data_IF_580108261434
#
_entry.id   IF_580108261434
#
_cell.length_a   1.000
_cell.length_b   1.000
_cell.length_c   1.000
_cell.angle_alpha   90.00
_cell.angle_beta   90.00
_cell.angle_gamma   90.00
#
_symmetry.space_group_name_H-M   'P 1'
#
loop_
_entity.id
_entity.type
_entity.pdbx_description
1 polymer ?
#
# COMPACT_ATOMS: atom_id res chain seq x y z
N UNK A 1 0.82 -7.03 13.41
CA UNK A 1 1.55 -6.29 14.13
C UNK A 1 1.19 -5.29 14.51
N UNK A 2 0.77 -4.46 15.83
CA UNK A 2 0.17 -3.18 15.92
C UNK A 2 1.44 -2.31 15.05
N UNK A 3 2.90 -2.47 15.28
CA UNK A 3 3.69 -1.18 14.28
C UNK A 3 3.85 -1.39 13.20
N UNK A 4 3.29 -2.26 12.24
CA UNK A 4 3.44 -2.50 10.70
C UNK A 4 2.06 -2.36 9.94
N UNK A 5 0.49 -1.93 11.36
CA UNK A 5 -0.80 -1.53 10.76
C UNK A 5 -0.68 -0.14 10.12
N UNK A 6 -0.08 0.46 10.33
CA UNK A 6 0.23 1.90 9.61
C UNK A 6 0.93 1.91 8.08
N UNK A 7 1.54 1.10 8.06
CA UNK A 7 2.62 0.57 6.31
C UNK A 7 1.89 0.63 5.39
N UNK A 8 1.37 1.51 4.45
CA UNK A 8 0.24 1.44 3.24
C UNK A 8 0.92 0.09 2.30
N UNK A 9 0.13 -0.70 2.05
CA UNK A 9 0.58 -1.76 1.59
C UNK A 9 -0.12 -2.09 -0.47
N UNK A 10 0.88 -1.80 -1.14
CA UNK A 10 0.53 -1.76 -2.20
C UNK A 10 0.83 -3.39 -3.28
N UNK A 11 -0.15 -3.53 -4.00
CA UNK A 11 -0.41 -5.12 -4.08
C UNK A 11 0.02 -4.55 -6.13
N UNK A 12 0.47 -5.21 -6.56
CA UNK A 12 0.41 -5.31 -7.82
C UNK A 12 0.68 -6.67 -8.54
N UNK A 13 -0.08 -6.84 -9.60
CA UNK A 13 -0.47 -8.38 -10.00
C UNK A 13 -0.73 -8.27 -11.80
N UNK A 14 -0.03 -9.15 -12.41
CA UNK A 14 -0.23 -9.50 -13.74
C UNK A 14 -1.38 -9.96 -14.46
N UNK A 15 -2.29 -10.18 -13.66
CA UNK A 15 -3.34 -11.23 -14.22
C UNK A 15 -5.03 -10.66 -12.94
N UNK A 16 -5.08 -9.37 -12.22
CA UNK A 16 -5.67 -8.73 -11.20
C UNK A 16 -7.35 -8.67 -11.85
N UNK A 17 -8.13 -9.87 -11.04
CA UNK A 17 -9.47 -9.31 -11.57
C UNK A 17 -9.82 -8.23 -10.55
N UNK A 18 -10.67 -8.27 -10.79
CA UNK A 18 -11.66 -7.23 -10.48
C UNK A 18 -12.41 -7.12 -9.04
N UNK A 19 -12.16 -8.69 -8.70
CA UNK A 19 -12.62 -9.20 -7.62
C UNK A 19 -10.89 -9.45 -6.54
N UNK A 20 -10.01 -9.20 -7.14
CA UNK A 20 -9.25 -9.60 -6.41
C UNK A 20 -8.47 -7.74 -5.30
N UNK A 21 -8.63 -6.96 -6.87
CA UNK A 21 -8.45 -5.56 -6.17
C UNK A 21 -9.79 -5.18 -5.13
N UNK A 22 -10.98 -5.53 -5.23
CA UNK A 22 -12.03 -5.33 -4.52
C UNK A 22 -11.69 -5.98 -2.66
N UNK A 23 -11.44 -6.99 -3.28
CA UNK A 23 -10.86 -8.22 -2.17
C UNK A 23 -9.73 -7.27 -1.42
N UNK A 24 -8.69 -6.82 -1.86
CA UNK A 24 -7.24 -6.17 -1.35
C UNK A 24 -7.61 -4.99 -0.97
N UNK A 25 -8.64 -4.28 -1.34
CA UNK A 25 -9.36 -2.54 -1.25
C UNK A 25 -10.30 -2.97 0.89
N UNK A 26 -11.17 -4.22 0.25
CA UNK A 26 -11.84 -4.80 1.49
C UNK A 26 -11.02 -4.89 2.94
N UNK A 27 -9.21 -5.60 2.63
CA UNK A 27 -8.43 -6.08 3.37
C UNK A 27 -7.88 -4.95 3.71
N UNK A 28 -7.67 -3.46 3.30
CA UNK A 28 -6.88 -2.46 3.72
C UNK A 28 -5.42 -2.45 2.65
N UNK A 29 -5.84 -2.84 2.08
CA UNK A 29 -4.66 -2.28 0.78
C UNK A 29 -5.00 -1.03 0.56
N UNK A 30 -3.90 -0.05 0.11
CA UNK A 30 -3.44 0.87 0.25
C UNK A 30 -4.25 1.24 -1.72
N UNK A 31 -3.73 0.57 -2.55
CA UNK A 31 -3.72 0.14 -4.38
C UNK A 31 -3.25 -0.44 -4.39
N UNK A 32 -4.06 -1.47 -5.67
CA UNK A 32 -3.74 -2.37 -6.15
C UNK A 32 -3.44 -2.02 -7.74
N UNK A 33 -2.70 -2.80 -8.41
CA UNK A 33 -2.04 -2.25 -9.70
C UNK A 33 -1.94 -3.91 -10.38
N UNK A 34 -2.26 -3.20 -11.89
CA UNK A 34 -2.57 -4.36 -13.43
C UNK A 34 -1.07 -4.52 -13.91
N UNK A 35 -0.18 -5.09 -14.30
CA UNK A 35 0.04 -5.21 -15.43
C UNK A 35 -0.08 -5.39 -16.54
N UNK A 36 -0.14 -4.67 -17.98
CA UNK A 36 1.73 -4.14 -17.94
C UNK A 36 1.43 -3.00 -17.02
N UNK A 37 2.30 -2.45 -16.22
CA UNK A 37 2.43 -1.50 -15.39
C UNK A 37 2.27 0.19 -15.92
N UNK A 38 1.44 0.54 -15.54
CA UNK A 38 1.02 1.70 -16.05
C UNK A 38 2.07 2.55 -15.16
N UNK A 39 3.30 3.26 -15.63
CA UNK A 39 4.48 3.73 -15.13
C UNK A 39 3.71 5.11 -14.10
N UNK A 40 2.77 5.77 -15.14
CA UNK A 40 2.38 7.25 -14.36
C UNK A 40 0.49 6.43 -12.99
N UNK A 41 0.77 5.57 -13.07
CA UNK A 41 -0.68 4.99 -11.71
C UNK A 41 -0.11 4.98 -10.98
N UNK A 42 1.27 4.18 -11.43
CA UNK A 42 2.48 3.56 -10.57
C UNK A 42 3.03 4.66 -9.28
N UNK A 43 3.38 5.80 -10.21
CA UNK A 43 3.87 7.00 -9.42
C UNK A 43 2.58 7.59 -8.49
N UNK A 44 1.48 8.02 -9.35
CA UNK A 44 0.37 8.71 -8.21
C UNK A 44 0.48 7.63 -7.35
N UNK A 45 0.24 6.50 -7.38
CA UNK A 45 -0.18 5.72 -5.65
C UNK A 45 1.21 5.22 -5.16
N UNK A 46 2.30 5.46 -5.44
CA UNK A 46 3.57 6.27 -4.77
C UNK A 46 3.46 7.05 -3.69
N UNK A 47 3.32 8.05 -4.62
CA UNK A 47 3.33 9.72 -3.86
C UNK A 47 1.85 9.30 -2.81
N UNK A 48 0.77 9.16 -3.51
CA UNK A 48 -0.40 9.12 -1.98
C UNK A 48 0.13 7.90 -0.91
N UNK A 49 0.71 7.00 -0.99
CA UNK A 49 1.34 6.62 0.08
C UNK A 49 2.76 6.73 0.78
N UNK A 50 3.61 7.81 0.34
CA UNK A 50 4.57 8.15 0.52
C UNK A 50 4.26 9.66 1.84
N UNK A 51 3.28 10.21 0.90
CA UNK A 51 2.27 11.36 1.73
C UNK A 51 1.83 10.34 2.59
N UNK A 52 0.92 9.62 2.70
CA UNK A 52 -0.25 8.78 3.89
C UNK A 52 1.02 8.80 5.06
N UNK A 53 2.46 7.77 5.07
CA UNK A 53 3.52 7.57 5.35
C UNK A 53 3.70 8.76 6.24
N UNK A 54 4.10 9.75 5.30
CA UNK A 54 5.05 10.98 6.01
C UNK A 54 3.21 11.62 6.92
N UNK A 55 2.27 11.98 6.58
CA UNK A 55 1.27 12.46 7.73
C UNK A 55 0.94 11.60 9.53
N UNK A 56 1.50 10.31 9.09
CA UNK A 56 1.19 9.17 9.90
C UNK A 56 2.27 8.73 10.75
N UNK A 57 3.14 9.67 11.16
CA UNK A 57 5.05 8.95 11.77
C UNK A 57 4.67 8.03 13.06
N UNK A 58 3.68 8.64 14.02
CA UNK A 58 3.82 7.91 15.15
C UNK A 58 3.55 6.32 15.35
N UNK A 59 3.93 5.36 14.39
CA UNK A 59 4.41 3.85 14.44
C UNK A 59 5.93 3.59 14.16
N UNK A 60 6.11 4.54 13.11
CA UNK A 60 7.50 3.66 12.41
C UNK A 60 9.13 3.98 13.87
N UNK A 61 8.60 4.60 14.76
CA UNK A 61 9.36 4.89 15.90
C UNK A 61 9.78 4.02 17.35
N UNK A 62 8.43 3.08 16.99
CA UNK A 62 8.53 1.73 18.13
C UNK A 62 8.82 0.70 17.42
N UNK A 63 10.18 0.45 17.14
CA UNK A 63 11.39 -0.28 17.12
C UNK A 63 11.55 -0.85 18.14
N UNK A 64 11.21 -2.23 19.16
CA UNK A 64 11.30 -2.56 20.26
C UNK A 64 13.24 -2.99 20.57
N UNK A 65 13.74 -2.59 21.00
CA UNK A 65 14.92 -3.42 21.17
C UNK A 65 15.15 -5.03 21.29
N UNK A 66 16.26 -5.93 20.35
CA UNK A 66 16.18 -7.29 20.27
C UNK A 66 16.33 -7.52 21.89
#
# INVERSE_FOLDING_TARGET
DPATAHIPVLAISANAMVSDVKAGIDQGFFRYLTKPINVQQFMEALDLALDFADRNPGAADEVPPR
#
